data_IF_412828405722
#
_entry.id   IF_412828405722
#
_cell.length_a   1.000
_cell.length_b   1.000
_cell.length_c   1.000
_cell.angle_alpha   90.00
_cell.angle_beta   90.00
_cell.angle_gamma   90.00
#
_symmetry.space_group_name_H-M   'P 1'
#
loop_
_entity.id
_entity.type
_entity.pdbx_description
1 polymer ?
#
# COMPACT_ATOMS: atom_id res chain seq x y z
N UNK A 1 -11.27 14.79 52.58
CA UNK A 1 -12.54 14.79 51.88
C UNK A 1 -12.40 14.61 50.59
N UNK A 2 -12.82 13.61 50.21
CA UNK A 2 -13.51 13.22 48.43
C UNK A 2 -14.10 11.84 48.27
N UNK A 3 -15.21 11.92 48.43
CA UNK A 3 -16.28 11.01 48.38
C UNK A 3 -16.27 10.11 47.36
N UNK A 4 -15.75 8.83 46.61
CA UNK A 4 -16.49 8.67 45.58
C UNK A 4 -17.94 8.51 45.14
N UNK A 5 -18.18 9.05 44.32
CA UNK A 5 -19.79 9.18 43.64
C UNK A 5 -19.81 8.15 43.10
N UNK A 6 -20.88 7.15 44.22
CA UNK A 6 -21.45 5.45 43.97
C UNK A 6 -22.76 6.00 43.45
N UNK A 7 -23.39 6.60 42.74
CA UNK A 7 -24.85 6.77 42.59
C UNK A 7 -25.29 6.69 40.55
N UNK A 8 -24.30 6.36 39.62
CA UNK A 8 -24.54 6.79 38.23
C UNK A 8 -25.12 5.69 37.45
N UNK A 9 -24.83 4.15 38.35
CA UNK A 9 -24.48 2.91 37.58
C UNK A 9 -26.49 2.14 37.31
N UNK A 10 -26.78 2.45 38.67
CA UNK A 10 -28.31 1.77 38.55
C UNK A 10 -29.18 2.44 37.84
N UNK A 11 -29.07 3.64 37.86
CA UNK A 11 -30.08 4.41 36.72
C UNK A 11 -30.01 3.57 35.01
N UNK A 12 -28.77 3.68 34.92
CA UNK A 12 -28.75 3.48 33.17
C UNK A 12 -29.21 1.62 33.25
N UNK A 13 -29.05 0.87 33.98
CA UNK A 13 -29.46 -0.38 34.26
C UNK A 13 -30.73 -0.38 33.87
N UNK A 14 -31.81 0.41 35.14
CA UNK A 14 -33.09 0.47 35.02
C UNK A 14 -33.78 0.77 33.55
N UNK A 15 -32.80 1.96 33.40
CA UNK A 15 -33.58 2.60 32.09
C UNK A 15 -33.34 1.96 30.71
N UNK A 16 -32.35 1.06 30.87
CA UNK A 16 -32.05 0.03 29.88
C UNK A 16 -32.93 -1.26 29.80
N UNK A 17 -33.20 -1.49 31.18
CA UNK A 17 -34.58 -2.64 31.24
C UNK A 17 -35.85 -2.52 30.81
N UNK A 18 -36.31 -1.09 31.05
CA UNK A 18 -37.60 -0.46 30.69
C UNK A 18 -37.29 -0.38 29.29
N UNK A 19 -36.39 -0.36 28.15
CA UNK A 19 -37.05 -0.44 26.49
C UNK A 19 -36.56 -1.43 26.08
N UNK A 20 -36.19 -2.73 26.51
CA UNK A 20 -36.84 -3.82 25.46
C UNK A 20 -38.11 -3.81 24.38
N UNK A 21 -37.94 -3.28 23.46
CA UNK A 21 -39.09 -2.82 22.48
C UNK A 21 -39.71 -3.96 22.57
N UNK A 22 -40.75 -4.84 22.69
CA UNK A 22 -41.70 -6.04 22.67
C UNK A 22 -42.04 -6.09 21.73
N UNK A 23 -42.59 -7.00 20.91
CA UNK A 23 -42.76 -7.56 19.80
C UNK A 23 -44.41 -7.21 19.30
N UNK A 24 -44.53 -5.97 18.14
CA UNK A 24 -45.65 -5.46 17.95
C UNK A 24 -46.07 -6.65 16.25
N UNK A 25 -47.05 -6.96 17.15
CA UNK A 25 -48.11 -7.29 16.16
C UNK A 25 -48.43 -6.79 14.85
N UNK A 26 -48.04 -7.42 13.40
CA UNK A 26 -48.85 -6.46 12.46
C UNK A 26 -49.86 -7.47 11.33
N UNK A 27 -50.54 -7.38 10.64
CA UNK A 27 -50.92 -8.19 9.71
C UNK A 27 -49.91 -8.73 8.41
N UNK A 28 -49.74 -9.96 7.97
CA UNK A 28 -49.03 -10.82 7.16
C UNK A 28 -49.07 -10.08 6.14
N UNK A 29 -49.69 -9.15 5.70
CA UNK A 29 -50.05 -7.98 4.22
C UNK A 29 -48.82 -7.25 4.89
N UNK A 30 -48.83 -6.71 6.33
CA UNK A 30 -47.51 -5.49 6.30
C UNK A 30 -46.22 -5.74 5.93
N UNK A 31 -45.80 -7.08 6.60
CA UNK A 31 -44.27 -7.27 6.06
C UNK A 31 -44.67 -8.00 4.64
N UNK A 32 -45.42 -8.41 4.16
CA UNK A 32 -45.16 -8.46 2.50
C UNK A 32 -45.05 -7.18 1.87
N UNK A 33 -45.88 -6.28 2.35
CA UNK A 33 -45.60 -4.71 1.13
C UNK A 33 -44.18 -4.49 1.69
N UNK A 34 -43.79 -4.17 2.95
CA UNK A 34 -42.79 -3.62 3.52
C UNK A 34 -41.34 -4.74 2.87
N UNK A 35 -41.44 -5.74 2.35
CA UNK A 35 -40.34 -6.76 2.13
C UNK A 35 -40.64 -6.82 0.48
N UNK A 36 -41.30 -6.59 -0.19
CA UNK A 36 -41.94 -6.01 -1.60
C UNK A 36 -40.86 -5.00 -1.89
N UNK A 37 -40.60 -3.74 -0.94
CA UNK A 37 -40.23 -2.55 -1.37
C UNK A 37 -38.56 -2.50 -1.13
N UNK A 38 -37.70 -3.56 -0.22
CA UNK A 38 -36.69 -3.92 0.46
C UNK A 38 -35.51 -3.41 -1.21
N UNK A 39 -34.44 -3.13 -0.57
CA UNK A 39 -33.66 -2.71 -2.20
C UNK A 39 -32.29 -3.31 -1.28
N UNK A 40 -31.12 -3.71 -2.52
CA UNK A 40 -29.49 -3.82 -1.91
C UNK A 40 -28.97 -2.62 -1.90
N UNK A 41 -29.38 -1.65 -2.99
CA UNK A 41 -28.76 -0.36 -3.22
C UNK A 41 -29.51 0.75 -3.00
N UNK A 42 -29.27 1.84 -2.01
CA UNK A 42 -30.19 3.19 -1.99
C UNK A 42 -29.70 4.42 -2.64
N UNK A 43 -30.06 5.57 -3.00
CA UNK A 43 -29.84 6.80 -3.15
C UNK A 43 -29.51 7.45 -1.81
N UNK A 44 -30.46 6.94 -0.63
CA UNK A 44 -30.84 8.01 0.66
C UNK A 44 -28.93 8.02 1.63
N UNK A 45 -28.19 6.95 0.85
CA UNK A 45 -27.03 6.92 1.68
C UNK A 45 -25.67 7.78 0.93
N UNK A 46 -26.33 7.90 -0.01
CA UNK A 46 -25.57 8.98 -0.72
C UNK A 46 -25.78 10.34 -0.37
N UNK A 47 -27.33 10.77 0.46
CA UNK A 47 -27.62 11.99 0.41
C UNK A 47 -29.05 11.76 0.56
N UNK A 48 -29.53 12.00 2.05
CA UNK A 48 -30.70 11.28 2.63
C UNK A 48 -31.99 12.45 2.02
N UNK A 49 -31.64 13.67 1.53
CA UNK A 49 -32.40 14.82 1.10
C UNK A 49 -33.16 14.19 -0.49
N UNK A 50 -31.93 13.07 -1.01
CA UNK A 50 -32.78 12.98 -2.36
C UNK A 50 -33.32 12.23 -3.04
N UNK A 51 -34.27 12.17 -3.61
CA UNK A 51 -36.05 11.14 -3.64
C UNK A 51 -35.33 9.91 -4.04
N UNK A 52 -36.06 8.87 -3.32
CA UNK A 52 -35.62 7.54 -2.98
C UNK A 52 -35.51 6.82 -5.12
N UNK A 53 -34.15 6.52 -5.16
CA UNK A 53 -33.91 5.78 -5.93
C UNK A 53 -32.93 4.44 -5.45
N UNK A 54 -33.96 3.33 -5.95
CA UNK A 54 -33.61 1.80 -5.23
C UNK A 54 -33.43 0.79 -5.82
N UNK A 55 -32.87 -0.18 -5.73
CA UNK A 55 -32.28 -1.29 -6.96
C UNK A 55 -32.20 -2.61 -6.05
N UNK A 56 -32.64 -3.60 -6.56
CA UNK A 56 -32.75 -5.13 -5.98
C UNK A 56 -32.37 -6.03 -6.71
N UNK A 57 -31.31 -6.78 -6.92
CA UNK A 57 -30.68 -7.58 -7.88
C UNK A 57 -31.38 -8.99 -7.60
N UNK A 58 -31.49 -9.61 -8.92
CA UNK A 58 -31.81 -10.74 -8.73
C UNK A 58 -30.61 -11.78 -9.04
N UNK A 59 -31.07 -13.41 -9.11
CA UNK A 59 -29.78 -14.61 -9.20
C UNK A 59 -29.67 -14.04 -10.54
N UNK A 60 -29.87 -13.75 -11.32
CA UNK A 60 -29.69 -13.54 -13.02
C UNK A 60 -28.94 -12.24 -12.70
N UNK A 61 -29.15 -11.43 -11.87
CA UNK A 61 -27.94 -10.64 -12.16
C UNK A 61 -26.78 -10.82 -11.68
N UNK A 62 -26.41 -12.18 -11.25
CA UNK A 62 -24.89 -12.91 -10.84
C UNK A 62 -24.14 -12.62 -11.76
N UNK A 63 -22.77 -12.01 -11.49
CA UNK A 63 -21.52 -11.70 -11.95
C UNK A 63 -20.59 -12.91 -11.98
N UNK A 64 -19.72 -13.47 -12.57
CA UNK A 64 -18.45 -14.49 -11.83
C UNK A 64 -17.17 -13.54 -12.56
N UNK A 65 -17.13 -12.45 -11.33
CA UNK A 65 -15.46 -12.08 -11.85
C UNK A 65 -14.33 -11.52 -10.59
N UNK A 66 -13.44 -11.13 -11.25
CA UNK A 66 -12.60 -11.07 -9.58
C UNK A 66 -12.39 -10.14 -9.25
N UNK A 67 -13.32 -8.89 -8.98
CA UNK A 67 -13.70 -8.19 -8.37
C UNK A 67 -15.01 -8.29 -6.84
N UNK A 68 -14.51 -7.37 -6.03
CA UNK A 68 -15.98 -7.74 -4.47
C UNK A 68 -16.91 -6.77 -5.17
N UNK A 69 -18.05 -7.26 -4.69
CA UNK A 69 -19.28 -6.64 -5.38
C UNK A 69 -20.58 -7.32 -5.40
N UNK A 70 -21.60 -6.34 -5.28
CA UNK A 70 -23.08 -7.41 -4.61
C UNK A 70 -23.00 -8.80 -5.74
N UNK A 71 -22.49 -7.96 -6.87
CA UNK A 71 -23.10 -9.42 -8.09
C UNK A 71 -22.25 -10.24 -8.18
N UNK A 72 -20.98 -10.08 -7.38
CA UNK A 72 -19.93 -11.00 -7.70
C UNK A 72 -20.10 -12.21 -6.36
N UNK A 73 -20.58 -11.35 -5.29
CA UNK A 73 -21.08 -11.97 -4.09
C UNK A 73 -21.85 -12.79 -4.21
N UNK A 74 -23.20 -12.64 -5.24
CA UNK A 74 -24.25 -13.67 -5.26
C UNK A 74 -23.34 -14.76 -5.89
N UNK A 75 -22.83 -14.78 -7.05
CA UNK A 75 -22.69 -15.58 -8.10
C UNK A 75 -21.43 -16.47 -7.45
N UNK A 76 -21.59 -15.98 -5.59
CA UNK A 76 -20.42 -17.02 -5.02
C UNK A 76 -21.36 -17.80 -3.77
N UNK A 77 -22.47 -17.37 -4.28
CA UNK A 77 -23.79 -17.95 -3.48
C UNK A 77 -23.92 -17.21 -2.01
N UNK A 78 -22.84 -16.01 -1.77
CA UNK A 78 -23.43 -14.96 -0.54
C UNK A 78 -24.50 -14.41 -0.50
N UNK A 79 -25.34 -14.33 0.31
CA UNK A 79 -26.74 -13.78 0.21
C UNK A 79 -26.12 -12.26 0.78
N UNK A 80 -26.98 -11.64 0.63
CA UNK A 80 -26.78 -10.04 0.86
C UNK A 80 -27.95 -9.42 1.71
N UNK A 81 -28.11 -8.97 2.75
CA UNK A 81 -29.40 -8.09 3.34
C UNK A 81 -29.79 -7.16 2.48
N UNK A 82 -31.04 -6.89 2.41
CA UNK A 82 -32.29 -6.00 1.92
C UNK A 82 -31.98 -4.95 2.74
N UNK A 83 -32.51 -3.41 2.17
CA UNK A 83 -32.44 -2.23 3.38
C UNK A 83 -33.89 -1.76 2.87
N UNK A 84 -34.18 -1.01 3.50
CA UNK A 84 -35.49 -0.19 3.54
C UNK A 84 -34.80 1.13 3.16
N UNK A 85 -35.58 1.86 1.73
CA UNK A 85 -34.93 3.52 1.58
C UNK A 85 -36.04 4.30 1.94
N UNK A 86 -37.54 4.14 2.21
CA UNK A 86 -38.25 4.67 2.56
C UNK A 86 -39.15 4.46 3.98
N UNK A 87 -39.56 5.66 4.19
CA UNK A 87 -40.54 5.60 5.50
C UNK A 87 -40.33 4.94 6.72
N UNK A 88 -39.08 5.59 7.05
CA UNK A 88 -37.97 6.17 8.42
C UNK A 88 -38.26 5.34 9.26
N UNK A 89 -38.65 6.03 10.54
CA UNK A 89 -39.27 4.86 11.91
C UNK A 89 -40.32 3.86 11.83
N UNK A 90 -40.76 4.39 11.14
CA UNK A 90 -42.05 3.62 10.94
C UNK A 90 -41.84 1.77 10.40
N UNK A 91 -41.11 2.50 8.89
CA UNK A 91 -40.73 0.97 8.42
C UNK A 91 -39.30 0.53 9.15
N UNK A 92 -38.52 1.29 10.00
CA UNK A 92 -37.80 0.47 10.94
C UNK A 92 -38.11 -0.36 12.00
N UNK A 93 -38.92 -0.12 12.12
CA UNK A 93 -40.03 -1.08 13.21
C UNK A 93 -40.08 -2.66 12.64
N UNK A 94 -40.77 -2.79 11.89
CA UNK A 94 -41.27 -3.74 11.00
C UNK A 94 -39.90 -4.46 10.38
N UNK A 95 -39.21 -3.50 10.03
CA UNK A 95 -37.62 -3.92 9.21
C UNK A 95 -36.73 -4.82 10.51
N UNK A 96 -36.93 -4.30 11.49
CA UNK A 96 -36.36 -4.65 12.93
C UNK A 96 -37.11 -6.18 13.21
N UNK A 97 -38.43 -6.73 12.48
CA UNK A 97 -39.08 -7.73 13.14
C UNK A 97 -38.22 -8.86 11.93
N UNK A 98 -38.52 -8.27 10.50
CA UNK A 98 -38.04 -8.84 9.80
C UNK A 98 -36.81 -9.55 9.76
N UNK A 99 -35.98 -8.66 10.13
CA UNK A 99 -34.23 -9.42 10.34
C UNK A 99 -34.24 -10.04 11.50
N UNK A 100 -35.20 -10.34 12.61
CA UNK A 100 -35.20 -10.73 13.48
C UNK A 100 -35.59 -12.40 12.93
N UNK A 101 -36.48 -12.28 12.22
CA UNK A 101 -37.07 -13.61 12.15
C UNK A 101 -35.51 -14.72 10.79
N UNK A 102 -35.78 -13.73 10.13
CA UNK A 102 -34.40 -13.70 8.58
C UNK A 102 -33.04 -14.23 9.75
N UNK A 103 -32.80 -14.04 10.22
CA UNK A 103 -31.69 -14.29 11.23
C UNK A 103 -31.53 -15.28 12.63
N UNK A 104 -32.85 -15.64 12.52
CA UNK A 104 -33.32 -16.30 14.01
C UNK A 104 -32.96 -16.42 15.07
N UNK A 105 -33.07 -14.85 15.48
CA UNK A 105 -32.99 -13.83 16.47
C UNK A 105 -34.23 -14.04 17.69
N UNK A 106 -33.52 -14.60 19.05
CA UNK A 106 -34.54 -14.40 20.26
C UNK A 106 -35.66 -14.20 19.96
N UNK A 107 -35.61 -12.83 19.19
CA UNK A 107 -36.23 -11.85 19.70
C UNK A 107 -37.72 -12.02 18.62
N UNK A 108 -37.42 -13.21 17.32
CA UNK A 108 -38.38 -13.67 16.71
C UNK A 108 -39.55 -14.90 17.58
N UNK A 109 -39.43 -15.47 18.16
CA UNK A 109 -39.83 -16.17 19.10
C UNK A 109 -41.76 -15.45 19.81
N UNK A 110 -41.41 -14.02 19.69
CA UNK A 110 -42.90 -13.56 19.99
C UNK A 110 -43.59 -13.39 18.92
N UNK A 111 -43.13 -13.95 17.52
CA UNK A 111 -43.81 -13.55 16.48
C UNK A 111 -44.57 -14.89 16.59
N UNK A 112 -46.17 -14.60 15.75
CA UNK A 112 -46.78 -16.11 15.24
C UNK A 112 -46.39 -16.49 14.31
N UNK A 113 -46.94 -17.96 14.51
CA UNK A 113 -46.75 -18.78 13.18
C UNK A 113 -46.72 -17.85 11.75
N UNK A 114 -47.93 -17.45 11.91
CA UNK A 114 -48.20 -16.66 10.49
C UNK A 114 -47.50 -16.02 9.57
N UNK A 115 -47.24 -15.11 11.38
CA UNK A 115 -46.46 -13.76 11.05
C UNK A 115 -44.91 -14.50 10.78
N UNK A 116 -44.40 -15.36 11.33
CA UNK A 116 -43.08 -16.10 10.43
C UNK A 116 -43.35 -16.57 9.18
N UNK A 117 -44.06 -17.66 8.68
CA UNK A 117 -44.29 -17.76 7.33
C UNK A 117 -44.70 -16.60 6.08
N UNK A 118 -45.62 -16.06 6.82
CA UNK A 118 -45.35 -14.47 5.78
C UNK A 118 -44.11 -13.44 5.57
N UNK A 119 -43.43 -13.78 6.54
CA UNK A 119 -41.92 -12.92 6.79
C UNK A 119 -41.00 -13.95 5.69
N UNK A 120 -41.21 -15.28 6.06
CA UNK A 120 -40.05 -15.91 4.73
C UNK A 120 -40.25 -16.25 4.10
N UNK A 121 -41.36 -16.68 3.80
CA UNK A 121 -42.17 -16.81 2.35
C UNK A 121 -41.69 -15.19 1.23
N UNK A 122 -42.28 -14.07 1.58
CA UNK A 122 -41.81 -12.84 1.15
C UNK A 122 -40.46 -12.21 1.31
N UNK A 123 -39.37 -12.53 1.98
CA UNK A 123 -37.99 -12.44 1.97
C UNK A 123 -37.72 -13.37 0.91
N UNK A 124 -37.86 -14.92 1.00
CA UNK A 124 -37.78 -15.94 -0.74
C UNK A 124 -37.46 -14.96 -1.50
N UNK A 125 -39.21 -14.92 -1.85
CA UNK A 125 -39.55 -14.10 -3.14
C UNK A 125 -38.86 -13.27 -3.24
N UNK A 126 -38.66 -12.25 -2.16
CA UNK A 126 -37.93 -10.67 -2.31
C UNK A 126 -36.59 -11.05 -3.28
N UNK A 127 -35.84 -12.10 -2.38
CA UNK A 127 -33.99 -12.32 -2.71
C UNK A 127 -34.03 -13.42 -4.09
N UNK A 128 -35.18 -13.71 -5.11
CA UNK A 128 -35.28 -14.37 -6.26
C UNK A 128 -35.73 -13.40 -7.35
N UNK A 129 -36.14 -11.87 -6.76
CA UNK A 129 -36.71 -11.00 -7.41
C UNK A 129 -35.89 -10.02 -7.92
N UNK A 130 -35.81 -9.26 -9.21
CA UNK A 130 -34.65 -7.89 -9.17
C UNK A 130 -35.83 -6.94 -8.68
N UNK A 131 -36.18 -5.58 -8.70
CA UNK A 131 -36.99 -4.79 -8.29
C UNK A 131 -36.21 -3.09 -8.18
N UNK A 132 -36.76 -2.43 -8.95
CA UNK A 132 -36.23 -0.31 -8.77
C UNK A 132 -37.43 -0.26 -8.83
N UNK A 133 -36.82 1.32 -7.79
CA UNK A 133 -38.04 2.44 -7.53
C UNK A 133 -37.60 3.43 -7.91
N UNK A 134 -37.67 4.17 -8.44
CA UNK A 134 -37.76 5.98 -8.74
C UNK A 134 -36.22 6.01 -9.42
N UNK A 135 -36.12 4.54 -10.51
CA UNK A 135 -34.84 5.01 -11.54
C UNK A 135 -35.08 5.87 -13.18
N UNK A 136 -36.34 6.18 -12.89
CA UNK A 136 -36.97 7.29 -14.45
C UNK A 136 -36.07 8.55 -13.89
N UNK A 137 -35.49 9.34 -12.79
CA UNK A 137 -35.00 10.56 -13.12
C UNK A 137 -33.94 10.28 -11.95
N UNK A 138 -33.10 11.40 -12.54
CA UNK A 138 -31.87 11.02 -11.67
C UNK A 138 -32.32 12.65 -10.49
N UNK A 139 -32.24 12.71 -8.78
CA UNK A 139 -32.14 13.29 -8.43
C UNK A 139 -30.80 14.57 -8.64
N UNK A 140 -31.20 15.69 -8.59
CA UNK A 140 -29.71 17.03 -8.59
C UNK A 140 -29.21 16.78 -7.74
N UNK A 141 -29.10 16.02 -6.43
CA UNK A 141 -28.36 15.79 -5.04
C UNK A 141 -27.50 15.02 -5.41
N UNK A 142 -27.58 13.50 -6.50
CA UNK A 142 -26.89 12.75 -6.67
C UNK A 142 -25.69 12.78 -7.69
N UNK A 143 -24.87 12.57 -7.70
CA UNK A 143 -22.99 12.35 -7.87
C UNK A 143 -23.29 11.72 -9.34
N UNK A 144 -23.24 11.90 -10.94
CA UNK A 144 -22.99 11.56 -12.06
C UNK A 144 -22.13 11.50 -12.25
N UNK A 145 -20.93 10.36 -13.07
CA UNK A 145 -19.75 10.06 -12.78
C UNK A 145 -20.06 9.39 -14.70
N UNK A 146 -19.15 10.52 -15.42
CA UNK A 146 -19.43 9.85 -17.08
C UNK A 146 -18.11 8.95 -16.86
N UNK A 147 -18.33 7.76 -18.18
CA UNK A 147 -17.58 6.91 -17.59
C UNK A 147 -17.78 6.63 -19.83
N UNK A 148 -16.37 7.20 -20.08
CA UNK A 148 -16.33 6.93 -21.67
C UNK A 148 -16.95 4.69 -22.16
N UNK A 149 -17.93 4.85 -23.36
CA UNK A 149 -17.81 3.83 -23.56
C UNK A 149 -18.24 3.69 -24.75
N UNK A 150 -17.30 3.02 -25.85
CA UNK A 150 -17.35 2.91 -27.35
C UNK A 150 -18.58 2.19 -27.46
N UNK A 151 -19.33 2.76 -28.76
CA UNK A 151 -20.82 2.89 -29.44
C UNK A 151 -21.88 3.85 -28.38
N UNK A 152 -21.65 4.37 -27.25
CA UNK A 152 -22.51 4.73 -26.35
C UNK A 152 -22.56 6.62 -27.29
N UNK A 153 -23.66 6.97 -27.64
CA UNK A 153 -24.17 8.41 -28.03
C UNK A 153 -23.90 9.39 -27.33
N UNK A 154 -22.91 10.24 -27.88
CA UNK A 154 -21.84 11.09 -27.30
C UNK A 154 -20.68 10.28 -26.19
N UNK A 155 -20.05 9.31 -26.86
CA UNK A 155 -18.74 8.57 -26.18
C UNK A 155 -19.34 8.75 -25.22
N UNK A 156 -19.86 8.47 -24.50
CA UNK A 156 -19.94 8.49 -22.61
C UNK A 156 -21.34 7.77 -22.38
N UNK A 157 -21.14 6.82 -21.34
CA UNK A 157 -22.35 6.38 -20.35
C UNK A 157 -22.32 7.34 -19.00
N UNK A 158 -23.41 7.96 -18.34
CA UNK A 158 -23.75 8.73 -17.09
C UNK A 158 -24.19 7.71 -16.18
N UNK A 159 -23.53 7.83 -15.08
CA UNK A 159 -23.25 6.67 -13.60
C UNK A 159 -23.34 7.33 -12.73
N UNK A 160 -24.72 6.92 -11.70
CA UNK A 160 -25.29 7.07 -10.57
C UNK A 160 -24.63 6.29 -9.39
N UNK A 161 -23.39 6.17 -8.95
CA UNK A 161 -22.99 5.39 -7.94
C UNK A 161 -23.62 5.19 -6.78
N UNK A 162 -24.13 4.29 -6.29
CA UNK A 162 -25.05 3.65 -5.11
C UNK A 162 -24.69 3.16 -3.82
N UNK A 163 -24.74 2.88 -2.53
CA UNK A 163 -23.56 2.34 -2.05
C UNK A 163 -25.22 0.71 -1.52
N UNK A 164 -24.14 -0.39 -1.70
CA UNK A 164 -24.85 -1.92 -1.60
C UNK A 164 -24.82 -1.81 0.07
N UNK A 165 -25.88 -1.87 1.19
CA UNK A 165 -25.78 -1.49 2.31
C UNK A 165 -25.56 -3.42 3.00
N UNK A 166 -25.82 -4.05 2.43
CA UNK A 166 -25.59 -5.47 3.00
C UNK A 166 -24.18 -5.69 2.63
N UNK A 167 -23.52 -5.28 1.72
CA UNK A 167 -21.98 -5.57 1.77
C UNK A 167 -21.56 -4.68 2.51
N UNK A 168 -22.01 -3.68 3.24
CA UNK A 168 -21.05 -2.66 4.32
C UNK A 168 -21.35 -3.91 5.64
N UNK A 169 -22.56 -4.42 5.73
CA UNK A 169 -22.82 -5.42 6.74
C UNK A 169 -21.96 -6.55 6.76
N UNK A 170 -21.78 -6.54 5.57
CA UNK A 170 -20.65 -8.23 5.77
C UNK A 170 -19.87 -7.95 5.69
N UNK A 171 -19.05 -6.56 5.63
CA UNK A 171 -17.82 -6.38 6.02
C UNK A 171 -17.59 -5.82 7.61
N UNK A 172 -18.58 -4.86 7.45
CA UNK A 172 -18.24 -4.00 8.91
C UNK A 172 -19.22 -4.00 10.29
N UNK A 173 -20.55 -5.02 9.84
CA UNK A 173 -20.67 -5.46 11.60
C UNK A 173 -19.81 -5.68 12.44
N UNK A 174 -20.54 -5.29 13.63
CA UNK A 174 -19.85 -4.91 14.84
C UNK A 174 -18.70 -6.67 15.01
N UNK A 175 -20.18 -7.35 15.54
CA UNK A 175 -20.10 -8.30 16.21
C UNK A 175 -19.21 -9.31 14.84
N UNK A 176 -19.60 -9.83 14.02
CA UNK A 176 -19.86 -10.81 13.11
C UNK A 176 -19.16 -10.30 11.49
N UNK A 177 -19.05 -9.19 11.26
CA UNK A 177 -18.24 -9.10 10.20
C UNK A 177 -16.45 -8.76 10.21
N UNK A 178 -16.64 -9.18 8.70
CA UNK A 178 -15.51 -10.01 8.29
C UNK A 178 -14.06 -8.79 8.62
N UNK A 179 -14.37 -7.54 8.77
CA UNK A 179 -13.48 -7.30 9.01
C UNK A 179 -13.06 -6.77 10.92
N UNK A 180 -13.91 -6.36 10.95
CA UNK A 180 -13.69 -7.01 13.24
C UNK A 180 -13.57 -8.17 13.76
N UNK A 181 -13.52 -9.17 12.69
CA UNK A 181 -12.97 -10.47 13.24
C UNK A 181 -11.72 -11.07 12.30
N UNK A 182 -11.41 -10.12 11.35
CA UNK A 182 -10.04 -10.67 10.92
C UNK A 182 -8.77 -8.93 12.01
N UNK A 183 -9.14 -7.92 12.60
CA UNK A 183 -8.47 -7.48 13.20
C UNK A 183 -8.31 -7.85 14.72
N UNK A 184 -9.64 -8.37 15.03
CA UNK A 184 -9.43 -9.46 15.91
C UNK A 184 -8.46 -10.90 16.39
N UNK A 185 -8.20 -11.49 15.19
CA UNK A 185 -7.22 -12.10 15.01
C UNK A 185 -5.81 -11.72 14.48
N UNK A 186 -6.00 -10.53 13.83
CA UNK A 186 -4.34 -9.83 13.78
C UNK A 186 -3.94 -9.52 15.79
N UNK A 187 -4.74 -9.24 16.38
CA UNK A 187 -4.61 -8.86 17.89
C UNK A 187 -4.19 -10.27 18.62
N UNK A 188 -4.98 -10.91 18.72
CA UNK A 188 -4.75 -12.28 19.14
C UNK A 188 -3.50 -12.91 18.50
N UNK A 189 -2.63 -12.82 17.19
CA UNK A 189 -1.34 -13.04 17.05
C UNK A 189 -0.39 -12.31 17.45
N UNK A 190 -0.43 -10.68 17.05
CA UNK A 190 0.25 -9.74 18.47
C UNK A 190 0.28 -9.78 19.35
N UNK A 191 -0.09 -10.51 20.31
CA UNK A 191 -0.38 -11.07 21.54
C UNK A 191 0.84 -12.25 21.89
N UNK A 192 0.42 -13.67 20.60
CA UNK A 192 1.54 -14.22 20.56
C UNK A 192 2.85 -14.28 20.42
N UNK A 193 2.85 -13.18 19.73
CA UNK A 193 4.56 -13.21 18.86
C UNK A 193 5.16 -12.22 19.89
N UNK A 194 4.83 -11.81 20.86
CA UNK A 194 5.06 -10.41 21.65
C UNK A 194 5.03 -9.26 21.55
N UNK A 195 5.14 -8.62 21.77
CA UNK A 195 5.56 -7.08 21.49
C UNK A 195 6.91 -6.76 21.43
N UNK A 196 7.75 -6.33 20.50
CA UNK A 196 9.20 -5.83 20.84
C UNK A 196 8.84 -4.49 21.50
N UNK A 197 9.62 -5.34 22.80
CA UNK A 197 10.13 -3.91 23.59
C UNK A 197 10.85 -3.27 23.71
N UNK A 198 10.58 -1.56 23.91
CA UNK A 198 11.70 -0.99 23.19
C UNK A 198 11.65 -0.04 21.23
N UNK A 199 11.42 0.66 21.08
CA UNK A 199 11.18 1.25 20.37
C UNK A 199 12.18 1.47 19.08
N UNK A 200 13.02 0.35 18.94
CA UNK A 200 13.98 0.31 18.39
C UNK A 200 13.87 -0.93 17.22
N UNK A 201 13.07 -0.05 15.96
CA UNK A 201 13.51 -0.91 14.66
C UNK A 201 14.97 -1.68 14.35
N UNK A 202 15.16 -2.97 15.29
CA UNK A 202 16.17 -3.68 15.01
C UNK A 202 15.68 -4.91 14.07
N UNK A 203 16.34 -4.58 12.98
CA UNK A 203 16.00 -4.72 11.42
C UNK A 203 15.56 -6.59 11.09
N UNK A 204 15.15 -7.23 11.75
CA UNK A 204 14.91 -8.55 11.98
C UNK A 204 13.68 -9.43 13.09
N UNK A 205 12.76 -8.08 13.33
CA UNK A 205 11.75 -8.15 13.72
C UNK A 205 10.32 -9.79 12.94
N UNK A 206 10.12 -10.57 12.73
CA UNK A 206 9.46 -10.54 11.95
C UNK A 206 8.28 -10.42 11.97
N UNK A 207 8.23 -10.07 10.21
CA UNK A 207 6.71 -8.75 9.50
C UNK A 207 5.48 -9.85 10.04
N UNK A 208 4.64 -8.95 10.78
CA UNK A 208 3.39 -9.78 11.19
C UNK A 208 2.64 -10.25 10.20
N UNK A 209 1.98 -11.67 9.88
CA UNK A 209 1.73 -12.29 8.46
C UNK A 209 0.77 -10.94 8.43
N UNK A 210 -0.77 -10.95 9.14
CA UNK A 210 -1.48 -9.89 9.32
C UNK A 210 -1.35 -8.78 9.73
N UNK A 211 -2.07 -7.83 9.16
CA UNK A 211 -2.02 -6.24 9.41
C UNK A 211 -3.55 -6.23 9.88
N UNK A 212 -3.76 -5.11 10.79
CA UNK A 212 -4.68 -4.48 11.15
C UNK A 212 -5.55 -3.78 10.13
N UNK A 213 -6.35 -4.21 9.95
CA UNK A 213 -7.56 -3.32 8.82
C UNK A 213 -8.14 -2.29 9.79
N UNK A 214 -7.65 -0.89 9.12
CA UNK A 214 -7.87 0.89 9.81
C UNK A 214 -9.45 1.04 9.27
N UNK A 215 -10.38 1.12 10.23
CA UNK A 215 -11.62 1.70 9.53
C UNK A 215 -11.82 3.62 10.35
N UNK A 216 -12.36 4.31 9.04
CA UNK A 216 -12.73 6.09 9.63
C UNK A 216 -14.30 5.43 10.09
N UNK A 217 -14.34 6.31 10.73
CA UNK A 217 -16.09 6.79 11.37
C UNK A 217 -16.65 7.70 10.83
N UNK A 218 -17.72 7.83 9.72
CA UNK A 218 -18.03 8.75 9.20
C UNK A 218 -19.93 8.79 8.78
N UNK A 219 -20.31 9.70 9.78
CA UNK A 219 -21.54 10.11 10.01
C UNK A 219 -22.24 9.62 8.82
N UNK A 220 -23.60 9.26 8.84
CA UNK A 220 -24.72 9.37 7.28
C UNK A 220 -25.52 9.49 7.97
N UNK A 221 -26.68 10.41 7.96
CA UNK A 221 -28.31 10.37 8.60
C UNK A 221 -28.15 11.82 9.61
N UNK A 222 -27.15 11.82 10.12
CA UNK A 222 -27.01 13.63 11.10
C UNK A 222 -27.21 13.25 12.44
N UNK A 223 -28.54 13.24 12.73
CA UNK A 223 -29.44 13.16 14.62
C UNK A 223 -30.50 12.04 14.14
N UNK A 224 -30.77 11.52 12.90
CA UNK A 224 -31.43 10.50 12.76
C UNK A 224 -31.31 9.63 11.90
N UNK A 225 -30.22 8.95 11.97
CA UNK A 225 -29.90 8.02 10.95
C UNK A 225 -31.02 7.02 10.31
N UNK A 226 -31.92 6.73 10.89
CA UNK A 226 -32.77 5.82 10.42
C UNK A 226 -34.03 6.02 9.64
N UNK A 227 -33.77 7.55 9.52
CA UNK A 227 -34.45 7.97 7.99
C UNK A 227 -34.06 7.87 7.01
N UNK A 228 -32.94 7.26 6.63
CA UNK A 228 -31.44 6.84 5.20
C UNK A 228 -32.09 5.19 5.36
N UNK A 229 -31.89 4.38 6.32
CA UNK A 229 -31.81 3.29 5.94
C UNK A 229 -31.42 2.32 7.60
N UNK A 230 -32.30 1.21 7.42
CA UNK A 230 -31.41 -0.35 8.75
C UNK A 230 -30.46 -0.02 9.05
N UNK A 231 -29.50 -0.23 7.81
CA UNK A 231 -28.39 -0.40 7.48
C UNK A 231 -27.13 0.38 7.79
N UNK A 232 -27.23 1.63 8.08
CA UNK A 232 -27.03 2.74 7.34
C UNK A 232 -25.84 2.77 8.60
N UNK A 233 -25.89 2.37 9.99
CA UNK A 233 -24.88 2.25 11.48
C UNK A 233 -24.10 1.44 10.81
N UNK A 234 -23.99 0.18 10.15
CA UNK A 234 -22.75 -0.09 9.79
C UNK A 234 -22.13 0.39 8.32
N UNK A 235 -22.58 0.96 8.09
CA UNK A 235 -21.64 1.68 6.77
C UNK A 235 -21.12 3.09 7.09
N UNK A 236 -21.55 3.48 8.29
CA UNK A 236 -20.52 4.08 9.13
C UNK A 236 -19.12 4.16 9.40
N UNK A 237 -18.57 3.03 9.02
CA UNK A 237 -17.40 2.58 8.99
C UNK A 237 -15.98 1.67 8.45
N UNK A 238 -16.20 2.87 7.48
CA UNK A 238 -15.89 2.64 5.73
C UNK A 238 -14.36 2.11 6.44
N UNK A 239 -13.11 1.59 5.05
CA UNK A 239 -12.41 1.23 5.40
C UNK A 239 -11.50 2.13 5.04
N UNK A 240 -10.53 2.38 6.13
CA UNK A 240 -9.58 3.94 5.75
C UNK A 240 -8.16 3.40 5.14
N UNK A 241 -7.79 3.82 3.85
CA UNK A 241 -6.53 3.83 3.47
C UNK A 241 -5.98 4.77 3.33
N UNK A 242 -4.48 4.80 3.70
CA UNK A 242 -3.50 5.65 3.46
C UNK A 242 -3.36 6.61 2.15
N UNK A 243 -3.17 7.62 1.92
CA UNK A 243 -2.33 8.30 0.65
C UNK A 243 -1.50 7.16 0.36
N UNK A 244 -0.82 6.73 -0.68
CA UNK A 244 -0.12 6.53 -1.08
C UNK A 244 1.27 7.41 -1.27
N UNK A 245 2.34 7.00 -0.20
CA UNK A 245 3.71 7.17 0.15
C UNK A 245 4.88 6.77 -0.67
N UNK A 246 5.71 7.61 -1.04
CA UNK A 246 6.69 7.65 -1.85
C UNK A 246 7.81 6.07 -1.02
N UNK A 247 7.85 5.41 -1.38
CA UNK A 247 9.45 4.79 -1.06
C UNK A 247 10.45 5.10 -1.12
N UNK A 248 11.17 5.72 -0.56
CA UNK A 248 11.96 6.64 -1.44
C UNK A 248 13.52 5.88 -1.31
N UNK A 249 13.45 4.59 -0.16
CA UNK A 249 14.69 3.50 -0.68
C UNK A 249 14.46 2.51 -1.49
N UNK A 250 13.42 2.29 -1.72
CA UNK A 250 12.68 1.51 -3.17
C UNK A 250 13.25 2.14 -4.43
N UNK A 251 12.81 3.40 -4.31
CA UNK A 251 13.73 4.37 -5.27
C UNK A 251 15.13 4.47 -5.80
N UNK A 252 15.25 4.47 -4.65
CA UNK A 252 17.03 4.70 -4.63
C UNK A 252 17.38 2.89 -5.00
N UNK A 253 16.87 1.95 -4.49
CA UNK A 253 16.79 0.60 -5.18
C UNK A 253 16.75 0.32 -6.18
N UNK A 254 15.36 1.03 -7.10
CA UNK A 254 15.36 1.01 -8.38
C UNK A 254 16.80 1.57 -9.28
N UNK A 255 16.58 3.02 -8.42
CA UNK A 255 18.02 3.60 -9.39
C UNK A 255 19.19 2.90 -9.29
N UNK A 256 19.54 1.91 -7.95
CA UNK A 256 21.01 1.77 -7.89
C UNK A 256 20.85 0.35 -8.84
N UNK A 257 19.86 -0.43 -9.13
CA UNK A 257 19.26 -1.78 -10.17
C UNK A 257 19.80 -1.46 -11.65
N UNK A 258 19.23 0.32 -12.11
CA UNK A 258 19.39 0.36 -13.47
C UNK A 258 20.77 1.31 -13.85
N UNK A 259 20.90 1.74 -12.33
CA UNK A 259 22.10 2.84 -13.29
C UNK A 259 23.77 2.65 -12.29
N UNK A 260 23.52 2.02 -11.68
CA UNK A 260 25.02 1.52 -10.53
C UNK A 260 25.26 2.49 -9.95
N UNK A 261 26.10 2.73 -9.14
CA UNK A 261 26.61 4.15 -8.17
C UNK A 261 27.31 5.10 -9.00
N UNK A 262 27.57 6.07 -8.59
CA UNK A 262 27.85 7.07 -9.12
C UNK A 262 29.57 7.12 -8.63
N UNK A 263 30.39 7.20 -9.57
CA UNK A 263 32.00 7.43 -9.51
C UNK A 263 32.07 8.83 -9.51
N UNK A 264 31.65 9.51 -9.24
CA UNK A 264 31.74 10.99 -9.11
C UNK A 264 32.64 11.35 -7.74
N UNK A 265 33.82 12.25 -7.92
CA UNK A 265 35.36 12.72 -7.16
C UNK A 265 34.70 14.23 -6.79
N UNK A 266 33.91 14.60 -7.12
CA UNK A 266 33.51 16.06 -7.50
C UNK A 266 32.66 16.23 -5.65
N UNK A 267 31.77 15.39 -5.38
CA UNK A 267 30.93 15.24 -4.50
C UNK A 267 31.47 15.12 -3.22
N UNK A 268 31.48 15.76 -2.07
CA UNK A 268 32.10 15.86 -0.76
C UNK A 268 31.65 14.21 -0.46
N UNK A 269 33.16 13.47 0.63
CA UNK A 269 32.88 12.14 0.66
C UNK A 269 34.15 11.25 0.94
N UNK A 270 33.88 9.90 1.23
CA UNK A 270 35.71 9.52 1.30
C UNK A 270 36.52 9.63 -0.07
N UNK A 271 35.39 9.63 -1.21
CA UNK A 271 35.96 9.38 -2.96
C UNK A 271 36.37 10.06 -3.09
N UNK A 272 36.16 11.71 -2.56
CA UNK A 272 36.81 13.01 -2.78
C UNK A 272 38.58 13.12 -1.92
N UNK A 273 37.77 12.70 -0.50
CA UNK A 273 39.19 12.91 0.48
C UNK A 273 40.23 12.18 -0.19
N UNK A 274 40.24 10.92 -0.69
CA UNK A 274 40.96 10.04 -1.15
C UNK A 274 41.68 10.54 -2.53
N UNK A 275 40.59 11.26 -3.11
CA UNK A 275 41.70 11.86 -4.71
C UNK A 275 42.21 13.14 -4.17
N UNK A 276 41.66 14.00 -3.22
CA UNK A 276 42.48 15.31 -3.20
C UNK A 276 44.14 15.15 -2.25
N UNK A 277 43.92 13.21 -1.22
CA UNK A 277 45.04 12.96 -1.11
C UNK A 277 46.25 12.47 -1.96
N UNK A 278 45.79 12.04 -2.60
CA UNK A 278 46.24 11.25 -4.26
C UNK A 278 46.56 13.01 -4.94
N UNK A 279 46.79 14.11 -5.02
CA UNK A 279 46.69 14.77 -5.92
C UNK A 279 47.53 16.24 -5.06
N UNK A 280 47.71 15.82 -4.01
CA UNK A 280 48.45 16.64 -3.37
C UNK A 280 49.72 15.94 -2.78
N UNK A 281 49.64 14.73 -2.52
CA UNK A 281 51.55 13.82 -2.84
C UNK A 281 51.63 14.14 -4.01
N UNK A 282 51.23 14.15 -5.38
CA UNK A 282 51.22 14.18 -7.09
C UNK A 282 52.02 15.59 -6.95
N UNK A 283 51.53 16.81 -6.21
CA UNK A 283 52.11 18.33 -6.29
C UNK A 283 53.14 18.36 -5.67
N UNK A 284 53.66 17.49 -4.19
CA UNK A 284 54.27 17.15 -3.27
C UNK A 284 55.87 16.77 -4.01
N UNK A 285 55.57 15.77 -5.04
CA UNK A 285 56.62 14.98 -5.87
C UNK A 285 56.72 15.77 -7.36
N UNK A 286 55.94 16.70 -7.58
CA UNK A 286 56.46 17.34 -8.80
C UNK A 286 56.37 16.41 -10.06
N UNK A 287 55.21 15.53 -9.64
CA UNK A 287 54.38 14.75 -10.86
C UNK A 287 53.39 15.22 -11.78
N UNK A 288 53.40 16.52 -11.58
CA UNK A 288 52.25 17.39 -12.30
C UNK A 288 52.64 18.58 -13.15
N UNK A 289 54.29 18.58 -13.62
CA UNK A 289 54.77 19.71 -14.13
C UNK A 289 55.73 19.08 -15.15
N UNK A 290 55.29 19.20 -16.56
CA UNK A 290 56.30 19.40 -17.51
C UNK A 290 57.22 20.48 -17.82
N UNK A 291 58.56 19.95 -18.04
CA UNK A 291 59.83 20.63 -18.49
C UNK A 291 60.82 21.18 -17.60
N UNK A 292 59.92 21.70 -15.40
CA UNK A 292 60.84 22.16 -15.05
C UNK A 292 61.47 20.96 -14.15
N UNK A 293 60.42 19.57 -13.65
CA UNK A 293 60.73 19.24 -12.24
C UNK A 293 62.03 18.49 -12.76
N UNK A 294 62.97 19.12 -11.78
CA UNK A 294 64.34 18.13 -11.21
C UNK A 294 63.89 16.50 -11.26
N UNK A 295 64.40 15.86 -12.26
CA UNK A 295 63.70 14.30 -11.85
C UNK A 295 64.01 13.93 -10.45
N UNK A 296 63.21 14.21 -10.06
CA UNK A 296 62.38 13.45 -8.63
C UNK A 296 62.90 12.04 -8.53
N UNK A 297 63.90 11.60 -8.07
CA UNK A 297 64.28 9.83 -7.77
C UNK A 297 62.87 9.41 -6.77
N UNK A 298 62.21 8.85 -7.39
CA UNK A 298 60.91 8.19 -6.57
C UNK A 298 62.05 7.27 -5.95
N UNK A 299 62.02 7.61 -4.74
CA UNK A 299 62.75 6.42 -3.85
C UNK A 299 62.02 5.02 -3.68
N UNK A 300 62.25 4.32 -3.11
CA UNK A 300 61.04 2.91 -2.73
C UNK A 300 60.16 3.49 -2.17
N UNK A 301 60.15 4.33 -1.41
CA UNK A 301 59.06 4.77 0.07
C UNK A 301 58.27 5.71 -0.95
N UNK A 302 58.45 6.67 -1.48
CA UNK A 302 57.12 7.15 -2.77
C UNK A 302 56.57 6.43 -3.22
N UNK A 303 56.75 5.19 -3.56
CA UNK A 303 56.48 4.36 -4.57
C UNK A 303 55.24 3.29 -3.83
N UNK A 304 55.81 3.21 -2.36
CA UNK A 304 54.73 2.55 -1.14
C UNK A 304 54.08 3.46 -1.00
N UNK A 305 53.67 5.45 -0.79
CA UNK A 305 53.01 5.73 -0.19
C UNK A 305 52.08 6.16 -1.28
N UNK A 306 52.28 6.28 -2.86
CA UNK A 306 51.27 5.95 -4.04
C UNK A 306 50.50 4.85 -3.91
N UNK A 307 51.20 3.90 -3.83
CA UNK A 307 50.18 2.71 -4.05
C UNK A 307 49.51 2.58 -2.85
N UNK A 308 49.29 3.31 -1.70
CA UNK A 308 48.51 3.67 -0.52
C UNK A 308 47.89 4.35 -0.78
N UNK A 309 47.53 5.49 -1.30
CA UNK A 309 46.52 6.27 -1.64
C UNK A 309 46.29 5.59 -2.86
N UNK A 310 46.30 5.27 -3.77
CA UNK A 310 45.89 4.62 -5.02
C UNK A 310 44.74 3.60 -3.98
N UNK A 311 45.35 2.59 -3.33
CA UNK A 311 44.68 1.95 -2.79
C UNK A 311 43.51 2.36 -1.82
N UNK A 312 43.64 3.48 -1.15
CA UNK A 312 42.33 4.09 -1.04
C UNK A 312 41.31 4.63 -1.54
N UNK A 313 42.23 4.77 -2.85
CA UNK A 313 41.11 5.21 -4.13
C UNK A 313 40.09 3.80 -4.10
N UNK A 314 40.67 3.04 -4.53
CA UNK A 314 39.96 1.48 -4.97
C UNK A 314 39.27 1.15 -3.90
N UNK A 315 39.70 1.31 -2.54
CA UNK A 315 38.78 0.65 -1.12
C UNK A 315 37.55 1.50 -1.24
N UNK A 316 37.29 2.64 -1.28
CA UNK A 316 36.67 3.70 -1.20
C UNK A 316 35.71 3.41 -2.39
N UNK A 317 36.07 3.42 -3.41
CA UNK A 317 35.10 2.31 -4.34
C UNK A 317 33.84 1.05 -4.44
N UNK A 318 34.76 0.77 -3.72
CA UNK A 318 34.67 -0.87 -3.25
C UNK A 318 33.71 -0.63 -2.02
N UNK A 319 34.06 -0.33 -0.83
CA UNK A 319 32.75 0.22 0.22
C UNK A 319 31.61 0.93 -0.20
N UNK A 320 31.40 1.97 -1.28
CA UNK A 320 30.14 2.41 -1.74
C UNK A 320 29.15 1.13 -2.48
N UNK A 321 30.31 0.22 -3.14
CA UNK A 321 29.50 -0.36 -3.93
C UNK A 321 29.09 -1.87 -2.66
N UNK A 322 29.88 -2.08 -2.05
CA UNK A 322 29.22 -3.01 -1.17
C UNK A 322 27.72 -2.29 -0.02
N UNK A 323 27.77 -1.10 0.33
CA UNK A 323 26.58 -0.30 0.78
C UNK A 323 25.27 -0.23 -0.59
N UNK A 324 25.65 -0.39 -1.56
CA UNK A 324 24.76 -0.45 -2.60
C UNK A 324 24.20 -1.34 -3.06
N UNK A 325 25.09 -2.98 -2.66
CA UNK A 325 24.97 -4.04 -2.78
C UNK A 325 23.94 -4.75 -1.49
N UNK A 326 23.76 -3.67 -0.10
CA UNK A 326 23.28 -4.60 0.74
C UNK A 326 21.78 -3.65 0.71
N UNK A 327 21.39 -2.66 0.19
CA UNK A 327 20.49 -2.17 -0.24
C UNK A 327 19.24 -3.09 -1.59
N UNK A 328 20.30 -3.15 -2.14
CA UNK A 328 19.64 -4.07 -3.47
C UNK A 328 19.14 -5.23 -3.14
N UNK A 329 20.06 -6.24 -1.81
CA UNK A 329 19.59 -7.30 -1.28
C UNK A 329 18.08 -7.11 -0.89
N UNK A 330 18.38 -6.04 0.54
CA UNK A 330 17.00 -6.07 0.92
C UNK A 330 15.53 -5.48 -0.04
N UNK A 331 15.95 -5.16 -0.96
CA UNK A 331 14.60 -4.63 -1.53
C UNK A 331 14.82 -5.59 -2.89
N UNK A 332 15.69 -6.79 -2.94
CA UNK A 332 15.15 -7.77 -3.80
C UNK A 332 14.04 -8.45 -4.76
N UNK A 333 13.40 -9.01 -3.75
CA UNK A 333 11.87 -9.13 -3.89
C UNK A 333 10.72 -8.14 -4.77
N UNK A 334 11.21 -6.60 -4.16
CA UNK A 334 10.47 -5.59 -5.36
C UNK A 334 11.46 -5.41 -6.64
N UNK A 335 12.62 -5.54 -7.14
CA UNK A 335 12.66 -5.37 -7.91
C UNK A 335 12.90 -6.43 -8.96
N UNK A 336 12.91 -6.12 -10.50
CA UNK A 336 12.98 -6.99 -11.36
C UNK A 336 13.75 -8.27 -11.12
N UNK A 337 12.84 -9.14 -11.48
CA UNK A 337 13.59 -10.91 -11.27
C UNK A 337 13.85 -11.45 -12.46
N UNK A 338 15.33 -10.79 -13.02
CA UNK A 338 15.63 -11.13 -14.23
C UNK A 338 16.60 -11.90 -13.80
N UNK A 339 17.62 -12.47 -14.74
CA UNK A 339 18.57 -13.57 -15.21
C UNK A 339 19.86 -12.82 -15.25
N UNK A 340 21.16 -12.91 -14.76
CA UNK A 340 22.19 -12.84 -15.59
C UNK A 340 22.67 -13.38 -16.83
N UNK A 341 22.67 -12.93 -17.79
CA UNK A 341 22.78 -13.49 -19.11
C UNK A 341 24.09 -14.80 -18.77
N UNK A 342 24.92 -13.97 -18.28
CA UNK A 342 26.79 -14.75 -18.08
C UNK A 342 26.85 -16.05 -16.84
N UNK A 343 25.55 -16.03 -15.91
CA UNK A 343 25.62 -16.92 -14.85
C UNK A 343 24.39 -17.77 -14.70
N UNK A 344 23.53 -17.26 -15.52
CA UNK A 344 21.97 -17.76 -15.00
C UNK A 344 21.26 -17.78 -13.98
N UNK A 345 21.89 -16.99 -12.71
CA UNK A 345 21.57 -16.67 -11.99
C UNK A 345 20.69 -15.54 -11.79
N UNK A 346 19.75 -15.34 -10.56
CA UNK A 346 18.97 -14.05 -10.32
C UNK A 346 20.41 -12.61 -10.51
N UNK A 347 19.89 -12.25 -11.52
CA UNK A 347 20.48 -10.13 -11.11
C UNK A 347 20.23 -9.67 -10.34
N UNK A 348 21.18 -9.42 -9.49
CA UNK A 348 21.71 -8.42 -8.89
C UNK A 348 21.10 -7.13 -8.93
N UNK A 349 21.79 -6.74 -10.46
CA UNK A 349 21.37 -5.54 -11.18
C UNK A 349 21.28 -5.93 -12.55
N UNK A 350 20.67 -4.67 -13.26
CA UNK A 350 19.66 -5.13 -14.72
C UNK A 350 21.24 -5.29 -15.41
N UNK A 351 20.63 -6.61 -16.36
CA UNK A 351 21.27 -6.81 -17.20
C UNK A 351 21.78 -6.21 -18.50
N UNK A 352 21.04 -5.07 -18.18
CA UNK A 352 21.61 -4.15 -19.11
C UNK A 352 22.31 -2.79 -18.61
N UNK A 353 22.69 -2.55 -17.34
CA UNK A 353 23.63 -1.44 -16.91
C UNK A 353 24.81 -1.60 -17.59
N UNK A 354 25.24 -0.50 -17.50
CA UNK A 354 26.57 -0.16 -18.24
C UNK A 354 27.50 0.53 -17.74
N UNK A 355 28.25 0.81 -17.87
CA UNK A 355 29.37 -0.22 -18.02
C UNK A 355 29.38 -1.37 -17.64
N UNK A 356 30.46 -2.59 -18.15
CA UNK A 356 30.48 -4.41 -17.57
C UNK A 356 30.83 -3.94 -16.53
N UNK A 357 31.85 -3.15 -15.91
CA UNK A 357 32.53 -2.97 -15.23
C UNK A 357 31.76 -2.72 -13.89
N UNK A 358 31.10 -1.77 -14.51
CA UNK A 358 29.71 -1.26 -12.61
C UNK A 358 28.98 -2.76 -12.49
N UNK A 359 28.84 -3.68 -13.45
CA UNK A 359 27.88 -4.52 -12.99
C UNK A 359 29.08 -5.59 -12.14
N UNK A 360 29.98 -5.94 -12.53
CA UNK A 360 31.35 -6.80 -11.33
C UNK A 360 31.21 -6.11 -9.94
N UNK A 361 31.25 -4.60 -10.25
CA UNK A 361 31.18 -3.91 -8.96
C UNK A 361 30.33 -4.23 -7.73
N UNK A 362 29.08 -4.32 -8.56
CA UNK A 362 28.23 -4.44 -7.58
C UNK A 362 27.77 -5.86 -7.41
N UNK A 363 28.00 -6.58 -8.22
CA UNK A 363 27.73 -8.65 -8.09
C UNK A 363 29.25 -9.26 -8.48
N UNK A 364 29.83 -9.39 -7.48
CA UNK A 364 31.27 -9.82 -7.54
C UNK A 364 30.84 -11.29 -8.78
N UNK A 365 30.02 -11.88 -8.83
CA UNK A 365 30.00 -12.65 -9.18
C UNK A 365 29.86 -12.27 -10.64
N UNK A 366 30.05 -11.53 -11.10
CA UNK A 366 30.34 -10.99 -12.75
C UNK A 366 31.81 -10.89 -13.29
N UNK A 367 33.11 -10.68 -12.27
CA UNK A 367 34.16 -10.11 -12.40
C UNK A 367 35.04 -11.26 -12.99
N UNK A 368 35.42 -10.91 -14.22
CA UNK A 368 36.50 -11.74 -14.67
C UNK A 368 37.72 -11.07 -15.16
N UNK A 369 38.54 -11.80 -15.61
CA UNK A 369 40.07 -11.50 -15.87
C UNK A 369 40.04 -9.96 -16.20
N UNK A 370 39.18 -9.35 -16.82
CA UNK A 370 39.47 -8.08 -17.54
C UNK A 370 39.33 -7.33 -16.27
N UNK A 371 37.75 -7.70 -15.64
CA UNK A 371 37.35 -6.58 -14.71
C UNK A 371 37.99 -5.80 -13.87
N UNK A 372 39.55 -5.90 -13.44
CA UNK A 372 39.93 -5.10 -12.71
C UNK A 372 40.71 -4.20 -13.59
N UNK A 373 40.94 -3.89 -14.75
CA UNK A 373 41.50 -2.93 -15.73
C UNK A 373 40.33 -2.30 -16.26
N UNK A 374 39.24 -2.68 -16.32
CA UNK A 374 38.10 -2.15 -16.86
C UNK A 374 37.88 -1.48 -15.42
N UNK A 375 37.79 -1.20 -14.72
CA UNK A 375 37.55 -0.58 -13.20
C UNK A 375 38.21 0.43 -13.15
N UNK A 376 39.72 -0.17 -13.06
CA UNK A 376 40.58 0.73 -12.84
C UNK A 376 40.56 2.16 -14.15
N UNK A 377 40.18 1.69 -15.19
CA UNK A 377 39.79 3.13 -16.38
C UNK A 377 38.94 3.63 -16.07
N UNK A 378 37.62 3.25 -15.60
CA UNK A 378 36.18 3.53 -15.23
C UNK A 378 36.66 4.74 -13.74
N UNK A 379 37.26 4.54 -13.31
CA UNK A 379 37.43 5.24 -12.03
C UNK A 379 38.28 6.46 -12.39
N UNK A 380 39.64 6.15 -13.24
CA UNK A 380 40.74 6.90 -13.94
C UNK A 380 39.06 8.35 -14.37
N UNK A 381 38.68 7.93 -15.39
CA UNK A 381 37.56 8.57 -15.85
C UNK A 381 37.41 9.39 -14.80
N UNK A 382 36.64 8.87 -13.84
CA UNK A 382 35.84 9.66 -12.69
C UNK A 382 36.95 10.86 -11.79
N UNK A 383 37.91 10.45 -11.85
CA UNK A 383 38.93 11.10 -11.32
C UNK A 383 39.41 12.21 -12.01
N UNK A 384 39.48 12.30 -13.54
CA UNK A 384 39.94 13.28 -14.23
C UNK A 384 38.47 14.30 -14.59
N UNK A 385 37.46 14.06 -14.19
CA UNK A 385 36.39 14.45 -14.54
C UNK A 385 36.05 15.48 -13.27
N UNK A 386 36.70 14.71 -12.06
CA UNK A 386 36.50 15.70 -10.84
C UNK A 386 37.18 17.07 -10.67
N UNK A 387 35.75 18.05 -9.98
CA UNK A 387 36.45 19.26 -10.45
C UNK A 387 35.82 20.03 -8.69
N UNK A 388 36.89 21.27 -8.64
CA UNK A 388 36.64 22.41 -7.01
C UNK A 388 35.58 23.17 -7.75
N UNK A 389 34.90 23.22 -6.60
CA UNK A 389 33.79 24.62 -6.23
C UNK A 389 33.99 25.39 -7.81
N UNK A 390 35.18 25.87 -8.01
CA UNK A 390 35.60 27.37 -9.05
C UNK A 390 35.54 26.43 -10.55
N UNK A 391 35.30 24.98 -10.92
CA UNK A 391 35.47 24.57 -12.05
C UNK A 391 36.55 23.79 -12.44
N UNK A 392 37.83 24.20 -11.46
CA UNK A 392 39.33 23.50 -12.01
C UNK A 392 39.41 22.26 -12.12
N UNK A 393 40.12 21.55 -12.40
CA UNK A 393 40.53 20.30 -12.25
C UNK A 393 40.89 19.82 -10.95
N UNK A 394 40.70 18.87 -10.18
CA UNK A 394 41.29 18.75 -9.61
C UNK A 394 42.56 18.02 -9.23
N UNK A 395 42.97 17.65 -10.58
CA UNK A 395 43.79 16.81 -11.06
C UNK A 395 43.82 16.51 -12.56
N UNK A 396 45.35 16.65 -13.61
CA UNK A 396 45.24 16.28 -15.05
C UNK A 396 46.30 15.44 -15.15
N UNK A 397 46.09 14.08 -15.13
CA UNK A 397 47.19 12.89 -15.88
C UNK A 397 47.64 13.11 -17.46
N UNK A 398 48.75 13.41 -17.54
CA UNK A 398 49.28 12.97 -19.11
C UNK A 398 49.15 11.62 -19.43
N UNK A 399 49.88 11.02 -20.53
CA UNK A 399 49.38 9.87 -20.87
C UNK A 399 50.03 8.68 -20.31
N UNK A 400 51.63 9.13 -20.07
CA UNK A 400 52.41 8.22 -19.03
C UNK A 400 51.87 8.09 -17.48
N UNK A 401 51.76 9.13 -16.99
CA UNK A 401 50.87 9.16 -15.46
C UNK A 401 49.68 8.08 -15.85
N UNK A 402 48.58 8.45 -16.68
CA UNK A 402 47.67 7.74 -16.87
C UNK A 402 47.79 6.56 -16.89
N UNK A 403 49.20 5.71 -17.51
CA UNK A 403 49.05 4.36 -17.79
C UNK A 403 49.85 3.71 -16.45
N UNK A 404 50.48 4.68 -16.23
CA UNK A 404 51.04 3.98 -14.68
C UNK A 404 49.74 4.17 -13.24
N UNK A 405 49.16 4.88 -13.21
CA UNK A 405 48.01 4.94 -12.34
C UNK A 405 47.16 3.68 -12.80
N UNK A 406 46.71 3.68 -14.29
CA UNK A 406 45.59 2.65 -14.86
C UNK A 406 46.57 0.72 -13.91
N UNK A 407 47.29 0.91 -14.30
CA UNK A 407 48.53 -0.48 -13.57
C UNK A 407 48.24 -0.44 -12.41
N UNK A 408 48.00 0.59 -11.42
CA UNK A 408 48.25 0.25 -9.97
C UNK A 408 47.00 0.17 -9.80
N UNK A 409 45.88 0.70 -9.96
CA UNK A 409 44.98 0.71 -10.13
C UNK A 409 44.38 -0.46 -10.44
N UNK A 410 44.76 -0.80 -11.20
CA UNK A 410 44.51 -2.42 -11.71
C UNK A 410 44.69 -3.41 -10.55
N UNK A 411 45.74 -3.44 -9.92
CA UNK A 411 46.28 -3.99 -8.79
C UNK A 411 45.78 -3.83 -7.56
N UNK A 412 45.13 -2.93 -7.70
CA UNK A 412 44.53 -2.59 -6.12
C UNK A 412 43.34 -3.20 -6.07
N UNK A 413 42.51 -3.34 -7.53
CA UNK A 413 41.08 -4.06 -7.90
C UNK A 413 41.45 -5.56 -7.86
N UNK A 414 42.54 -6.00 -8.16
CA UNK A 414 42.74 -7.58 -8.19
C UNK A 414 42.07 -8.08 -6.41
#
# INVERSE_FOLDING_TARGET
MDEPNMEADGGQQERQAKNEKTWKAYPPETYRNTIAELVHFSSKTVNSNAALAGVRLASDDALDAPYVSARTLMARGVSLSLDYGKGGAAVAGICKQVNAVVRGNPFAEAASSEERLAIEDAMTGACSSAFSVGVEHVDHRLRQILIPKEGAEGGYVSMTPMTAGGICELLFEKDNGLVPRHNAACEEEGKRTGKPENGEEVGNAPRMKMRKLRQAQFGIGGSNPQNVGGLVRVMQRPLFVDAPRSADDLRAAFSLYYKGISIDFSLPGPLRQALLAYADFRRRHGLDNGESATPGRTDLKAREEEEALLGNIAAAVLQRADEAREMLRDYAVMLPQEQNPETGTEALVSPELRPIAMRGLLDPALRDGTWPRDMAWLVIGGMEHASYANGNRVMVLDVTATATVAGRLEEAFR
#
